data_IF_426454474872
#
_entry.id   IF_426454474872
#
_cell.length_a   1.000
_cell.length_b   1.000
_cell.length_c   1.000
_cell.angle_alpha   90.00
_cell.angle_beta   90.00
_cell.angle_gamma   90.00
#
_symmetry.space_group_name_H-M   'P 1'
#
loop_
_entity.id
_entity.type
_entity.pdbx_description
1 polymer ?
#
# COMPACT_ATOMS: atom_id res chain seq x y z
N UNK A 1 -27.72 10.22 -24.01
CA UNK A 1 -26.89 9.17 -23.60
C UNK A 1 -25.47 9.48 -24.22
N UNK A 2 -24.72 9.51 -23.33
CA UNK A 2 -22.96 9.00 -22.95
C UNK A 2 -23.07 8.69 -21.78
N UNK A 3 -22.49 7.09 -21.24
CA UNK A 3 -22.22 6.85 -20.07
C UNK A 3 -20.62 6.70 -19.92
N UNK A 4 -20.63 7.92 -19.07
CA UNK A 4 -19.01 7.83 -18.18
C UNK A 4 -19.30 6.13 -17.32
N UNK A 5 -18.77 5.63 -17.83
CA UNK A 5 -18.42 4.42 -16.73
C UNK A 5 -17.00 5.28 -15.86
N UNK A 6 -17.39 4.90 -14.84
CA UNK A 6 -16.81 5.04 -13.32
C UNK A 6 -15.56 3.95 -13.56
N UNK A 7 -14.55 3.89 -14.11
CA UNK A 7 -13.60 2.91 -13.22
C UNK A 7 -13.95 2.84 -12.04
N UNK A 8 -14.20 1.66 -11.08
CA UNK A 8 -14.02 1.41 -9.95
C UNK A 8 -12.31 1.49 -9.21
N UNK A 9 -12.37 2.61 -9.04
CA UNK A 9 -11.37 3.18 -8.33
C UNK A 9 -10.59 2.51 -6.84
N UNK A 10 -10.06 0.92 -7.37
CA UNK A 10 -9.74 0.57 -6.05
C UNK A 10 -8.31 1.07 -5.35
N UNK A 11 -8.70 1.78 -4.10
CA UNK A 11 -7.76 2.66 -3.44
C UNK A 11 -7.64 1.81 -2.10
N UNK A 12 -6.24 1.50 -2.07
CA UNK A 12 -6.17 1.13 -0.73
C UNK A 12 -6.24 2.39 0.52
N UNK A 13 -6.90 2.31 1.11
CA UNK A 13 -7.00 3.21 2.34
C UNK A 13 -6.72 3.09 3.67
N UNK A 14 -4.86 3.19 4.04
CA UNK A 14 -4.55 3.04 5.66
C UNK A 14 -4.90 4.56 6.57
N UNK A 15 -6.13 4.79 7.38
CA UNK A 15 -5.77 5.96 8.02
C UNK A 15 -5.49 5.75 9.50
N UNK A 16 -4.15 6.46 9.73
CA UNK A 16 -3.91 6.69 11.26
C UNK A 16 -5.07 7.38 12.02
N UNK A 17 -5.77 6.32 12.79
CA UNK A 17 -6.66 7.29 13.88
C UNK A 17 -5.93 7.85 15.37
N UNK A 18 -4.48 8.10 15.28
CA UNK A 18 -3.13 8.11 16.05
C UNK A 18 -3.15 9.56 14.86
N UNK A 19 -3.41 10.91 15.86
CA UNK A 19 -2.41 12.16 15.14
C UNK A 19 -1.13 12.27 15.23
N UNK A 20 -0.23 12.83 14.29
CA UNK A 20 1.11 13.23 14.87
C UNK A 20 0.87 14.32 15.68
N UNK A 21 1.44 14.81 16.79
CA UNK A 21 1.58 15.77 17.20
C UNK A 21 2.88 16.82 16.84
N UNK A 22 2.74 18.13 16.76
CA UNK A 22 4.10 18.46 16.75
C UNK A 22 4.08 19.65 16.75
N UNK A 23 4.61 20.75 17.36
CA UNK A 23 4.51 21.96 17.28
C UNK A 23 4.58 23.19 16.38
N UNK A 24 3.83 23.65 16.24
CA UNK A 24 3.61 24.76 15.48
C UNK A 24 4.33 25.95 15.40
N UNK A 25 4.97 26.86 14.72
CA UNK A 25 5.74 28.16 14.67
C UNK A 25 5.07 28.69 15.77
N UNK A 26 3.64 28.83 15.88
CA UNK A 26 3.18 29.60 17.18
C UNK A 26 3.36 29.12 18.79
N UNK A 27 4.05 28.20 18.75
CA UNK A 27 4.58 27.50 20.03
C UNK A 27 3.51 26.87 20.36
N UNK A 28 2.04 26.24 19.80
CA UNK A 28 1.14 25.94 19.94
C UNK A 28 1.63 24.39 19.55
N UNK A 29 0.51 23.41 20.59
CA UNK A 29 0.57 21.73 19.68
C UNK A 29 -0.46 21.49 19.07
N UNK A 30 0.05 21.53 17.84
CA UNK A 30 -0.95 21.05 16.35
C UNK A 30 -1.00 19.28 16.52
N UNK A 31 -2.08 19.33 16.04
CA UNK A 31 -2.37 16.86 15.66
C UNK A 31 -2.57 17.25 14.09
N UNK A 32 -1.78 16.61 13.73
CA UNK A 32 -2.26 16.41 11.97
C UNK A 32 -2.39 14.76 11.25
N UNK A 33 -3.61 14.49 11.25
CA UNK A 33 -4.00 13.38 10.62
C UNK A 33 -3.63 13.03 9.36
N UNK A 34 -2.31 12.40 9.13
CA UNK A 34 -2.11 11.99 8.04
C UNK A 34 -2.87 10.69 7.25
N UNK A 35 -3.20 10.71 5.83
CA UNK A 35 -3.75 9.82 5.18
C UNK A 35 -3.22 9.40 4.21
N UNK A 36 -2.94 8.24 3.84
CA UNK A 36 -2.09 7.25 2.75
C UNK A 36 -2.85 6.89 1.90
N UNK A 37 -2.60 7.21 0.36
CA UNK A 37 -4.29 6.65 -0.10
C UNK A 37 -2.82 5.83 -1.47
N UNK A 38 -2.49 5.27 -1.74
CA UNK A 38 -1.75 4.20 -2.82
C UNK A 38 -2.81 3.10 -3.48
N UNK A 39 -2.43 3.56 -4.70
CA UNK A 39 -3.74 3.56 -5.95
C UNK A 39 -2.99 1.69 -6.15
N UNK A 40 -3.87 0.66 -5.84
CA UNK A 40 -3.62 -0.46 -6.27
C UNK A 40 -2.71 -1.13 -7.27
N UNK A 41 -2.80 -0.22 -8.81
CA UNK A 41 -2.20 -0.89 -9.47
C UNK A 41 -0.43 0.04 -9.44
N UNK A 42 -0.10 0.87 -7.93
CA UNK A 42 0.80 1.08 -8.49
C UNK A 42 1.32 0.33 -7.22
N UNK A 43 1.01 -0.99 -6.77
CA UNK A 43 1.59 -1.39 -5.72
C UNK A 43 2.16 -2.74 -6.49
N UNK A 44 3.34 -3.04 -6.60
CA UNK A 44 4.54 -3.69 -7.33
C UNK A 44 4.37 -4.82 -6.05
N UNK A 45 4.50 -5.08 -4.86
CA UNK A 45 4.98 -6.20 -3.79
C UNK A 45 4.38 -5.50 -2.84
N UNK A 46 3.65 -6.58 -1.82
CA UNK A 46 3.40 -6.52 -0.56
C UNK A 46 4.24 -7.81 0.23
N UNK A 47 4.69 -7.20 1.28
CA UNK A 47 5.44 -8.51 2.20
C UNK A 47 5.78 -8.23 3.75
N UNK A 48 5.51 -9.36 4.45
CA UNK A 48 5.25 -9.59 6.28
C UNK A 48 6.35 -9.48 6.37
N UNK A 49 6.91 -8.70 7.11
CA UNK A 49 8.12 -8.18 7.74
C UNK A 49 8.07 -9.02 9.56
N UNK A 50 8.69 -9.74 9.81
CA UNK A 50 8.29 -9.56 10.94
C UNK A 50 10.34 -9.32 11.77
N UNK A 51 10.24 -8.19 12.92
CA UNK A 51 11.37 -8.15 13.11
C UNK A 51 11.88 -9.31 14.21
N UNK A 52 13.50 -9.61 13.84
CA UNK A 52 13.77 -11.15 14.72
C UNK A 52 13.99 -10.58 16.26
N UNK A 53 13.99 -9.22 16.47
CA UNK A 53 14.41 -8.93 17.58
C UNK A 53 13.08 -8.79 18.59
N UNK A 54 12.51 -8.28 17.97
CA UNK A 54 10.60 -8.14 18.90
C UNK A 54 9.73 -9.06 17.73
N UNK A 55 9.48 -10.10 17.90
CA UNK A 55 8.22 -10.98 17.11
C UNK A 55 7.03 -10.75 17.27
N UNK A 56 6.82 -9.58 18.16
CA UNK A 56 5.44 -9.20 18.10
C UNK A 56 5.18 -8.11 17.72
N UNK A 57 6.32 -7.38 16.70
CA UNK A 57 6.34 -6.20 16.09
C UNK A 57 5.85 -6.72 14.30
N UNK A 58 4.80 -6.90 14.14
CA UNK A 58 4.87 -7.27 12.20
C UNK A 58 4.77 -6.15 10.96
N UNK A 59 5.03 -6.39 10.50
CA UNK A 59 5.34 -4.93 9.99
C UNK A 59 4.54 -5.48 8.55
N UNK A 60 3.94 -4.29 8.05
CA UNK A 60 3.37 -4.61 5.95
C UNK A 60 4.03 -3.54 5.67
N UNK A 61 5.11 -4.35 4.59
CA UNK A 61 5.85 -3.35 3.96
C UNK A 61 5.34 -3.52 2.78
N UNK A 62 4.89 -2.18 1.58
CA UNK A 62 4.17 -1.97 0.47
C UNK A 62 5.71 -1.72 -0.42
N UNK A 63 5.79 -1.70 -1.37
CA UNK A 63 6.51 -1.76 -2.50
C UNK A 63 5.97 -0.70 -4.07
N UNK A 64 5.80 0.31 -4.32
CA UNK A 64 5.26 0.70 -5.50
C UNK A 64 5.74 0.25 -6.66
N UNK A 65 5.55 0.77 -7.92
CA UNK A 65 6.07 0.45 -9.28
C UNK A 65 6.98 1.82 -9.46
N UNK A 66 6.93 3.10 -8.45
CA UNK A 66 8.01 4.49 -8.42
C UNK A 66 8.80 3.95 -7.33
N UNK A 67 9.43 2.67 -6.83
CA UNK A 67 9.97 2.74 -5.78
C UNK A 67 10.23 2.88 -4.71
N UNK A 68 9.00 3.64 -4.17
CA UNK A 68 8.77 4.50 -2.81
C UNK A 68 8.13 3.05 -1.70
N UNK A 69 8.29 3.15 -0.72
CA UNK A 69 8.23 1.85 0.52
C UNK A 69 7.66 2.34 1.66
N UNK A 70 6.42 1.64 1.87
CA UNK A 70 5.85 1.65 2.10
C UNK A 70 5.52 1.11 3.73
N UNK A 71 5.88 1.41 5.21
CA UNK A 71 5.48 0.58 6.16
C UNK A 71 4.10 0.31 6.78
N UNK A 72 3.59 -0.17 7.58
CA UNK A 72 2.06 -0.41 8.06
C UNK A 72 2.79 -1.36 9.10
N UNK A 73 2.23 -0.63 10.35
CA UNK A 73 2.20 -1.21 11.55
C UNK A 73 0.78 -1.50 12.59
N UNK A 74 0.62 -1.89 13.63
CA UNK A 74 -0.31 -1.37 14.54
C UNK A 74 -1.64 -2.82 14.12
N UNK A 75 -1.26 -3.35 12.99
CA UNK A 75 -2.82 -4.15 12.75
C UNK A 75 -3.47 -5.23 14.30
N UNK A 76 -4.38 -5.02 14.44
CA UNK A 76 -5.35 -5.65 15.33
C UNK A 76 -4.94 -6.83 15.42
N UNK A 77 -5.70 -7.80 13.37
CA UNK A 77 -5.15 -8.58 12.92
C UNK A 77 -4.33 -9.01 11.65
N UNK A 78 -3.10 -8.96 11.94
CA UNK A 78 -1.84 -8.61 10.94
C UNK A 78 -2.31 -9.43 9.47
N UNK A 79 -2.68 -10.92 10.07
CA UNK A 79 -2.83 -11.81 8.52
C UNK A 79 -4.03 -11.73 7.98
N UNK A 80 -5.17 -11.09 8.50
CA UNK A 80 -6.07 -10.78 8.04
C UNK A 80 -6.01 -9.62 6.72
N UNK A 81 -5.30 -8.30 7.52
CA UNK A 81 -4.56 -7.33 6.94
C UNK A 81 -4.06 -7.82 5.71
N UNK A 82 -2.73 -8.75 5.61
CA UNK A 82 -1.68 -8.75 4.90
C UNK A 82 -2.88 -9.63 3.55
N UNK A 83 -3.31 -10.36 3.97
CA UNK A 83 -3.99 -11.32 3.25
C UNK A 83 -5.34 -10.51 1.99
N UNK A 84 -5.88 -9.45 2.48
CA UNK A 84 -6.75 -8.39 2.42
C UNK A 84 -5.96 -6.94 1.07
N UNK A 85 -4.84 -6.71 1.70
CA UNK A 85 -3.59 -6.48 0.49
C UNK A 85 -3.62 -6.76 -0.56
N UNK A 86 -2.93 -8.35 -0.29
CA UNK A 86 -2.33 -8.73 -1.34
C UNK A 86 -3.74 -9.65 -2.53
N UNK A 87 -4.75 -10.39 -1.41
CA UNK A 87 -5.54 -10.27 -2.54
C UNK A 87 -6.46 -8.87 -3.83
N UNK A 88 -6.28 -7.94 -2.85
CA UNK A 88 -6.33 -6.95 -3.73
C UNK A 88 -5.73 -6.31 -4.39
N UNK A 89 -4.64 -6.65 -4.83
CA UNK A 89 -3.17 -6.08 -5.49
C UNK A 89 -3.51 -6.76 -7.02
N UNK A 90 -3.86 -6.07 -8.07
CA UNK A 90 -3.81 -6.55 -8.68
C UNK A 90 -3.13 -7.82 -9.51
N UNK A 91 -3.89 -8.95 -9.86
CA UNK A 91 -3.27 -9.85 -10.55
C UNK A 91 -1.70 -9.86 -11.69
N UNK A 92 -0.84 -9.96 -11.44
CA UNK A 92 0.25 -8.99 -12.47
C UNK A 92 -0.13 -10.51 -13.82
N UNK A 93 -0.60 -9.93 -14.91
CA UNK A 93 -1.10 -10.35 -15.95
C UNK A 93 0.34 -9.83 -16.71
N UNK A 94 1.29 -11.24 -16.49
CA UNK A 94 1.95 -11.21 -17.02
C UNK A 94 1.32 -11.18 -18.60
N UNK A 95 2.10 -9.99 -19.35
CA UNK A 95 1.45 -9.48 -20.36
C UNK A 95 2.32 -10.30 -21.14
N UNK A 96 2.61 -11.24 -21.51
CA UNK A 96 3.03 -12.36 -22.31
C UNK A 96 4.01 -11.40 -23.43
N UNK A 97 5.05 -11.51 -23.14
CA UNK A 97 6.15 -10.95 -24.24
C UNK A 97 5.62 -11.90 -25.51
N UNK A 98 5.24 -11.19 -26.51
CA UNK A 98 5.52 -12.46 -27.67
C UNK A 98 7.04 -12.50 -28.14
N UNK A 99 7.67 -13.67 -27.89
CA UNK A 99 8.93 -13.80 -28.10
C UNK A 99 8.76 -14.21 -29.82
N UNK A 100 8.92 -13.32 -30.73
CA UNK A 100 8.89 -13.52 -32.23
C UNK A 100 10.24 -14.55 -32.24
N UNK A 101 10.14 -15.78 -32.98
CA UNK A 101 11.00 -16.63 -33.09
C UNK A 101 11.97 -15.83 -34.39
N UNK A 102 13.14 -15.72 -34.24
CA UNK A 102 14.31 -15.10 -35.35
C UNK A 102 14.60 -16.18 -35.92
N UNK A 103 13.94 -16.01 -37.20
CA UNK A 103 13.91 -17.07 -38.56
C UNK A 103 15.70 -16.79 -38.63
N UNK A 104 16.11 -18.14 -38.80
CA UNK A 104 17.46 -18.44 -39.56
C UNK A 104 17.36 -18.65 -40.60
#
# INVERSE_FOLDING_TARGET
MQSTQGHPCHKLLGASDRPLCHTAPSGEEAWSYYKVMIPLDKIRTCSSEIMTENPSRKYIQIVTTDEHVFWFMGFVNFEKALQNISNSMPSFKEAGSPVEPVVA
#
